data_IF_558708695481
#
_entry.id   IF_558708695481
#
_cell.length_a   1.000
_cell.length_b   1.000
_cell.length_c   1.000
_cell.angle_alpha   90.00
_cell.angle_beta   90.00
_cell.angle_gamma   90.00
#
_symmetry.space_group_name_H-M   'P 1'
#
loop_
_entity.id
_entity.type
_entity.pdbx_description
1 polymer ?
#
# COMPACT_ATOMS: atom_id res chain seq x y z
N UNK A 1 9.32 -15.93 18.87
CA UNK A 1 8.78 -16.01 17.55
C UNK A 1 8.63 -14.20 17.42
N UNK A 2 9.56 -14.15 16.11
CA UNK A 2 9.51 -13.42 15.09
C UNK A 2 8.59 -12.56 14.83
N UNK A 3 7.67 -11.61 14.92
CA UNK A 3 6.38 -11.02 14.82
C UNK A 3 7.00 -10.30 12.97
N UNK A 4 6.31 -11.12 12.15
CA UNK A 4 6.32 -10.47 10.50
C UNK A 4 5.82 -8.70 10.62
N UNK A 5 6.25 -7.78 10.78
CA UNK A 5 5.63 -6.43 10.79
C UNK A 5 5.23 -6.42 8.89
N UNK A 6 5.83 -6.73 8.51
CA UNK A 6 5.70 -7.05 6.69
C UNK A 6 5.16 -8.20 6.55
N UNK A 7 4.16 -8.72 7.00
CA UNK A 7 3.02 -10.11 6.38
C UNK A 7 2.24 -9.75 7.48
N UNK A 8 0.69 -8.78 8.07
CA UNK A 8 0.20 -8.89 8.50
C UNK A 8 -1.63 -9.61 8.10
N UNK A 9 -2.24 -10.14 8.95
CA UNK A 9 -3.50 -11.03 8.47
C UNK A 9 -3.96 -10.33 9.64
N UNK A 10 -5.61 -10.32 9.03
CA UNK A 10 -6.55 -9.07 9.83
C UNK A 10 -8.14 -9.73 9.69
N UNK A 11 -8.87 -10.09 11.19
CA UNK A 11 -10.09 -10.76 10.33
C UNK A 11 -10.63 -9.67 11.34
N UNK A 12 -12.42 -9.51 10.63
CA UNK A 12 -13.36 -8.89 11.04
C UNK A 12 -14.05 -9.76 11.48
N UNK A 13 -14.46 -10.40 12.71
CA UNK A 13 -15.56 -11.18 13.37
C UNK A 13 -16.77 -10.58 13.86
N UNK A 14 -17.50 -11.52 13.91
CA UNK A 14 -18.92 -11.26 14.53
C UNK A 14 -19.74 -12.56 15.01
N UNK A 15 -20.25 -12.75 16.27
CA UNK A 15 -20.50 -14.07 16.73
C UNK A 15 -19.61 -14.73 16.56
N UNK A 16 -18.68 -15.11 16.32
CA UNK A 16 -17.81 -16.26 16.46
C UNK A 16 -17.46 -16.43 14.90
N UNK A 17 -17.80 -16.14 13.98
CA UNK A 17 -17.62 -16.31 12.41
C UNK A 17 -17.04 -15.29 11.82
N UNK A 18 -16.06 -15.29 11.40
CA UNK A 18 -14.91 -14.48 10.21
C UNK A 18 -15.84 -14.10 9.39
N UNK A 19 -16.50 -12.50 8.95
CA UNK A 19 -16.76 -12.08 8.11
C UNK A 19 -16.02 -11.71 6.53
N UNK A 20 -14.61 -10.99 7.61
CA UNK A 20 -13.74 -10.57 6.29
C UNK A 20 -12.56 -10.38 6.63
N UNK A 21 -11.67 -11.32 6.06
CA UNK A 21 -10.15 -10.99 6.12
C UNK A 21 -9.29 -10.16 5.39
N UNK A 22 -8.27 -9.04 5.56
CA UNK A 22 -7.63 -8.93 5.27
C UNK A 22 -6.36 -8.78 5.10
N UNK A 23 -5.50 -8.67 4.65
CA UNK A 23 -4.13 -8.81 4.77
C UNK A 23 -3.08 -7.20 4.24
N UNK A 24 -1.96 -7.20 4.84
CA UNK A 24 -1.13 -6.26 4.59
C UNK A 24 0.33 -6.49 4.60
N UNK A 25 1.13 -6.65 3.13
CA UNK A 25 2.23 -7.41 2.87
C UNK A 25 3.19 -6.61 2.00
N UNK A 26 3.99 -6.20 2.43
CA UNK A 26 5.51 -5.52 2.40
C UNK A 26 6.61 -6.53 1.82
N UNK A 27 7.44 -6.07 0.81
CA UNK A 27 8.67 -6.89 0.59
C UNK A 27 8.01 -7.73 -0.44
N UNK A 28 9.07 -7.68 -1.68
CA UNK A 28 8.68 -8.55 -2.47
C UNK A 28 8.65 -10.03 -2.42
N UNK A 29 9.64 -10.19 -1.51
CA UNK A 29 9.65 -12.01 -0.49
C UNK A 29 8.24 -12.61 -0.70
N UNK A 30 7.97 -11.65 0.56
CA UNK A 30 6.50 -11.74 0.87
C UNK A 30 4.71 -11.35 -0.07
N UNK A 31 5.22 -10.46 -0.99
CA UNK A 31 4.31 -10.88 -1.96
C UNK A 31 4.20 -12.12 -2.80
N UNK A 32 5.31 -12.26 -3.11
CA UNK A 32 5.49 -13.83 -3.96
C UNK A 32 4.66 -14.83 -2.96
N UNK A 33 5.28 -15.10 -1.93
CA UNK A 33 4.50 -15.56 -1.09
C UNK A 33 3.00 -16.12 -1.18
N UNK A 34 2.26 -14.48 -0.49
CA UNK A 34 0.70 -14.37 -1.01
C UNK A 34 0.13 -14.70 -2.22
N UNK A 35 0.89 -14.14 -3.32
CA UNK A 35 0.41 -14.60 -4.62
C UNK A 35 0.68 -16.35 -4.97
N UNK A 36 1.25 -16.87 -4.03
CA UNK A 36 1.40 -18.38 -3.97
C UNK A 36 0.33 -19.38 -3.44
N UNK A 37 0.14 -18.65 -2.20
CA UNK A 37 -0.93 -18.83 -1.19
C UNK A 37 -2.43 -18.56 -1.93
N UNK A 38 -2.41 -17.16 -2.50
CA UNK A 38 -3.72 -17.11 -3.25
C UNK A 38 -4.18 -18.14 -4.87
N UNK A 39 -2.75 -18.14 -5.31
CA UNK A 39 -3.02 -19.41 -6.92
C UNK A 39 -3.30 -21.06 -5.84
N UNK A 40 -3.23 -21.14 -4.66
CA UNK A 40 -3.38 -22.41 -4.13
C UNK A 40 -4.99 -22.27 -3.36
N UNK A 41 -5.31 -21.42 -4.00
CA UNK A 41 -6.97 -21.13 -2.88
C UNK A 41 -6.54 -21.46 -0.94
N UNK A 42 -5.35 -21.11 -0.85
CA UNK A 42 -5.06 -21.29 0.79
C UNK A 42 -5.85 -20.05 1.47
N UNK A 43 -5.84 -18.72 1.21
CA UNK A 43 -6.57 -17.96 1.77
C UNK A 43 -7.23 -16.69 0.70
N UNK A 44 -8.23 -16.48 1.57
CA UNK A 44 -9.82 -15.31 0.73
C UNK A 44 -9.99 -14.03 1.90
N UNK A 45 -8.48 -13.13 0.60
CA UNK A 45 -9.05 -12.02 1.33
C UNK A 45 -9.76 -10.91 0.55
N UNK A 46 -10.80 -10.56 1.25
CA UNK A 46 -11.31 -8.88 0.64
C UNK A 46 -10.49 -7.78 -0.05
N UNK A 47 -9.38 -7.39 0.66
CA UNK A 47 -8.93 -6.28 0.87
C UNK A 47 -6.72 -6.85 0.97
N UNK A 48 -6.24 -6.64 -0.08
CA UNK A 48 -4.66 -6.55 0.43
C UNK A 48 -3.84 -5.63 -0.09
N UNK A 49 -3.78 -5.10 1.22
CA UNK A 49 -2.58 -3.74 0.94
C UNK A 49 -0.88 -4.62 0.30
N UNK A 50 -0.28 -3.86 -0.55
CA UNK A 50 0.75 -4.63 -0.88
C UNK A 50 1.92 -3.10 -1.08
N UNK A 51 3.13 -3.29 -0.46
CA UNK A 51 4.01 -2.22 -0.44
C UNK A 51 5.38 -3.15 -1.04
N UNK A 52 5.81 -2.72 -1.92
CA UNK A 52 7.41 -3.30 -2.70
C UNK A 52 8.27 -3.36 -1.80
N UNK A 53 8.95 -2.24 -0.78
CA UNK A 53 9.84 -1.91 0.27
C UNK A 53 9.22 -3.18 1.44
N UNK A 54 10.14 -3.04 1.93
CA UNK A 54 10.20 -4.01 3.56
C UNK A 54 9.94 -2.69 4.27
N UNK A 55 9.19 -2.90 5.57
CA UNK A 55 9.17 -1.43 6.16
C UNK A 55 8.08 -0.49 5.13
N UNK A 56 7.72 -0.36 4.46
CA UNK A 56 6.70 0.77 3.46
C UNK A 56 7.47 1.23 2.67
N UNK A 57 7.33 2.58 2.86
CA UNK A 57 7.31 3.70 1.79
C UNK A 57 8.76 3.96 2.37
N UNK A 58 8.91 3.97 4.07
CA UNK A 58 10.04 4.53 4.49
C UNK A 58 11.41 3.89 4.42
N UNK A 59 11.46 2.37 3.89
CA UNK A 59 12.40 1.72 3.66
C UNK A 59 12.45 1.71 2.65
N UNK A 60 12.19 2.85 1.60
CA UNK A 60 12.56 3.07 -0.13
C UNK A 60 13.64 3.42 -0.09
N UNK A 61 14.69 2.94 -1.27
CA UNK A 61 15.74 3.45 -1.98
C UNK A 61 16.05 4.84 -1.95
N UNK A 62 14.63 5.79 -2.15
CA UNK A 62 14.96 7.09 -2.42
C UNK A 62 14.48 7.99 -1.23
N UNK A 63 14.97 7.49 0.12
CA UNK A 63 14.59 8.11 1.24
C UNK A 63 16.47 9.16 1.36
N UNK A 64 16.53 10.24 2.23
CA UNK A 64 17.31 10.98 2.34
C UNK A 64 18.80 10.03 2.85
N UNK A 65 19.80 10.44 2.24
CA UNK A 65 21.19 9.51 3.10
C UNK A 65 21.75 10.48 4.16
N UNK A 66 21.94 9.63 4.91
CA UNK A 66 23.12 10.13 6.24
C UNK A 66 24.82 9.90 5.52
N UNK A 67 25.69 10.14 6.22
CA UNK A 67 27.30 10.26 6.16
C UNK A 67 27.09 8.51 5.59
N UNK A 68 27.72 8.25 4.69
CA UNK A 68 28.31 6.84 4.32
C UNK A 68 26.85 6.15 3.20
N UNK A 69 26.20 7.04 2.60
CA UNK A 69 25.26 6.89 1.80
C UNK A 69 24.02 5.90 1.81
N UNK A 70 23.80 5.41 3.41
CA UNK A 70 22.68 4.71 4.42
C UNK A 70 21.29 5.84 4.65
N UNK A 71 20.05 5.42 4.22
CA UNK A 71 19.27 6.21 4.90
C UNK A 71 19.55 6.49 6.36
N UNK A 72 19.34 7.92 6.10
CA UNK A 72 19.08 8.91 7.58
C UNK A 72 18.13 8.30 8.54
N UNK A 73 18.38 7.14 9.83
CA UNK A 73 17.53 6.48 10.41
C UNK A 73 16.86 7.59 11.33
N UNK A 74 17.89 8.77 12.14
CA UNK A 74 17.10 9.89 12.87
C UNK A 74 16.33 10.76 11.96
N UNK A 75 16.80 10.82 10.64
CA UNK A 75 15.56 11.92 9.74
C UNK A 75 14.42 10.97 9.64
N UNK A 76 14.33 9.62 9.46
CA UNK A 76 13.51 9.17 9.24
C UNK A 76 12.39 8.61 10.56
N UNK A 77 13.12 8.56 11.55
CA UNK A 77 12.15 8.25 13.15
C UNK A 77 11.65 9.69 13.31
N UNK A 78 12.53 10.75 13.17
CA UNK A 78 11.70 11.84 13.21
C UNK A 78 10.45 12.12 12.02
N UNK A 79 10.56 11.61 11.27
CA UNK A 79 9.54 11.74 10.31
C UNK A 79 7.93 11.02 10.81
N UNK A 80 8.58 9.74 11.12
CA UNK A 80 7.23 8.83 11.80
C UNK A 80 6.39 9.39 12.99
N UNK A 81 7.47 10.31 13.98
CA UNK A 81 7.07 11.07 15.09
C UNK A 81 6.18 11.89 14.76
N UNK A 82 6.80 12.41 13.55
CA UNK A 82 5.85 14.02 13.49
C UNK A 82 4.47 12.84 12.89
N UNK A 83 4.13 12.34 11.69
CA UNK A 83 3.38 11.90 11.08
C UNK A 83 2.30 11.43 12.36
N UNK A 84 3.13 10.40 13.05
CA UNK A 84 2.10 9.94 14.30
C UNK A 84 1.24 10.31 15.62
N UNK A 85 2.09 12.05 15.41
CA UNK A 85 1.88 12.74 16.29
C UNK A 85 0.44 13.74 15.81
N UNK A 86 0.27 13.38 14.89
CA UNK A 86 -1.08 13.92 14.01
C UNK A 86 -2.44 13.09 14.43
N UNK A 87 -3.65 14.07 15.04
CA UNK A 87 -4.81 13.48 14.91
C UNK A 87 -5.37 13.16 13.55
N UNK A 88 -5.54 11.47 13.88
CA UNK A 88 -6.30 10.92 13.25
C UNK A 88 -7.98 11.33 12.81
N UNK A 89 -7.91 11.70 11.58
CA UNK A 89 -9.47 12.44 10.77
C UNK A 89 -9.43 11.67 9.61
N UNK A 90 -11.16 11.19 9.82
CA UNK A 90 -11.92 11.26 8.28
C UNK A 90 -11.49 12.24 7.05
N UNK A 91 -10.96 11.20 5.88
CA UNK A 91 -11.08 12.59 4.73
C UNK A 91 -11.74 12.95 4.81
N UNK A 92 -13.61 12.82 5.03
CA UNK A 92 -14.80 13.11 4.38
C UNK A 92 -14.79 14.13 5.41
N UNK A 93 -14.70 14.60 6.51
CA UNK A 93 -14.38 16.01 7.50
C UNK A 93 -13.77 16.75 7.17
N UNK A 94 -12.67 16.30 6.08
CA UNK A 94 -12.42 17.82 5.17
C UNK A 94 -12.98 18.59 4.39
N UNK A 95 -12.92 19.83 4.79
CA UNK A 95 -13.57 21.00 4.03
C UNK A 95 -13.35 20.92 2.86
N UNK A 96 -12.42 21.47 2.75
CA UNK A 96 -11.35 21.56 1.25
C UNK A 96 -11.18 20.55 0.54
N UNK A 97 -11.73 19.22 1.08
CA UNK A 97 -11.69 17.70 -0.63
C UNK A 97 -13.17 17.59 -0.85
N UNK A 98 -14.19 18.15 0.41
CA UNK A 98 -15.54 18.43 0.03
C UNK A 98 -15.85 19.62 -1.03
N UNK A 99 -15.19 20.85 -1.05
CA UNK A 99 -14.78 21.75 -1.86
C UNK A 99 -14.67 21.49 -3.17
N UNK A 100 -13.41 20.89 -3.15
CA UNK A 100 -12.71 19.75 -4.63
C UNK A 100 -13.58 19.28 -4.91
N UNK A 101 -14.85 18.55 -4.43
CA UNK A 101 -15.45 17.29 -4.76
C UNK A 101 -16.63 18.21 -5.38
N UNK A 102 -17.42 19.19 -4.92
CA UNK A 102 -18.68 19.76 -5.42
C UNK A 102 -17.91 20.75 -6.36
N UNK A 103 -17.13 21.93 -6.23
CA UNK A 103 -16.87 22.61 -7.10
C UNK A 103 -15.83 22.55 -8.33
N UNK A 104 -14.72 21.70 -8.69
CA UNK A 104 -13.96 20.70 -9.48
C UNK A 104 -14.39 19.58 -9.96
N UNK A 105 -14.30 18.64 -9.22
CA UNK A 105 -14.53 17.08 -9.44
C UNK A 105 -16.28 17.45 -9.54
N UNK A 106 -17.13 17.94 -9.53
CA UNK A 106 -18.57 17.76 -9.76
C UNK A 106 -19.99 16.80 -9.05
N UNK A 107 -18.90 16.78 -7.73
CA UNK A 107 -19.10 15.22 -6.84
C UNK A 107 -18.47 14.16 -7.06
N UNK A 108 -18.61 13.35 -6.08
CA UNK A 108 -17.83 12.10 -5.77
C UNK A 108 -17.98 10.70 -6.74
N UNK A 109 -19.29 10.44 -7.81
CA UNK A 109 -19.18 9.74 -8.33
C UNK A 109 -19.45 10.13 -9.75
N UNK A 110 -19.25 11.50 -10.20
CA UNK A 110 -19.44 11.84 -11.45
C UNK A 110 -18.33 11.52 -12.34
N UNK A 111 -18.52 11.60 -13.51
CA UNK A 111 -17.67 11.32 -14.76
C UNK A 111 -16.40 12.07 -14.77
N UNK A 112 -16.33 13.04 -14.33
CA UNK A 112 -14.91 13.64 -14.09
C UNK A 112 -13.90 13.68 -13.42
N UNK A 113 -14.78 13.04 -11.76
CA UNK A 113 -13.97 11.97 -11.12
C UNK A 113 -13.45 10.53 -11.55
N UNK A 114 -14.40 10.17 -12.12
CA UNK A 114 -13.75 8.65 -12.53
C UNK A 114 -12.26 9.25 -13.55
N UNK A 115 -13.11 10.34 -14.40
CA UNK A 115 -11.60 10.19 -15.44
C UNK A 115 -10.45 10.64 -14.58
N UNK A 116 -10.55 11.71 -13.89
CA UNK A 116 -9.24 12.53 -13.27
C UNK A 116 -8.10 11.63 -12.42
N UNK A 117 -9.07 10.92 -11.10
CA UNK A 117 -8.57 10.16 -10.60
C UNK A 117 -8.55 8.83 -10.16
N UNK A 118 -9.31 7.58 -11.84
CA UNK A 118 -8.81 6.45 -11.68
C UNK A 118 -8.06 6.33 -13.32
N UNK A 119 -7.36 5.32 -12.69
CA UNK A 119 -6.72 4.62 -13.78
C UNK A 119 -6.99 3.19 -13.75
N UNK A 120 -6.77 2.43 -14.83
CA UNK A 120 -6.57 0.56 -15.16
C UNK A 120 -5.58 0.33 -15.29
N UNK A 121 -4.63 -0.78 -14.66
CA UNK A 121 -3.75 -1.63 -15.32
C UNK A 121 -4.13 -2.85 -16.17
N UNK A 122 -3.47 -3.13 -17.25
CA UNK A 122 -4.01 -4.26 -18.44
C UNK A 122 -2.42 -4.89 -18.37
N UNK A 123 -2.87 -5.95 -18.98
CA UNK A 123 -1.36 -6.80 -19.13
C UNK A 123 -0.88 -6.50 -20.34
N UNK A 124 -0.15 -5.24 -20.57
CA UNK A 124 0.11 -5.02 -21.99
C UNK A 124 1.62 -6.48 -21.89
N UNK A 125 1.29 -6.93 -23.57
CA UNK A 125 2.16 -7.45 -23.91
C UNK A 125 3.34 -6.96 -25.06
N UNK A 126 3.90 -5.96 -23.91
CA UNK A 126 5.37 -5.65 -23.91
C UNK A 126 6.01 -6.72 -24.57
N UNK A 127 7.22 -7.03 -26.16
CA UNK A 127 7.96 -8.08 -25.85
C UNK A 127 9.13 -7.94 -25.03
N UNK A 128 8.73 -8.82 -24.35
CA UNK A 128 10.24 -8.30 -22.72
C UNK A 128 11.28 -8.88 -23.40
N UNK A 129 11.87 -8.33 -24.24
CA UNK A 129 13.49 -8.17 -24.24
C UNK A 129 14.20 -7.88 -22.89
N UNK A 130 14.35 -8.43 -21.96
CA UNK A 130 14.51 -8.26 -20.70
C UNK A 130 16.41 -8.49 -20.99
N UNK A 131 17.33 -7.00 -20.71
CA UNK A 131 18.53 -7.55 -20.28
C UNK A 131 18.91 -8.64 -19.53
N UNK A 132 20.37 -9.06 -20.04
CA UNK A 132 20.35 -11.10 -19.91
C UNK A 132 20.61 -10.85 -18.28
N UNK A 133 20.95 -9.60 -17.22
CA UNK A 133 21.18 -10.09 -16.07
C UNK A 133 19.93 -9.63 -14.71
N UNK A 134 18.61 -9.49 -15.17
CA UNK A 134 17.45 -9.85 -14.88
C UNK A 134 16.43 -10.81 -15.22
N UNK A 135 16.65 -12.13 -14.38
CA UNK A 135 16.15 -13.07 -13.71
C UNK A 135 14.89 -13.43 -12.47
N UNK A 136 14.23 -13.48 -12.94
CA UNK A 136 13.10 -13.19 -11.95
C UNK A 136 13.18 -14.72 -11.27
#
# INVERSE_FOLDING_TARGET
MIWNRDFQEVSLERDGETLLQFAAVYGFRNIQTLVHRMRKGRVRYQLVEVLSCPGGCLGGRGQAEGEGGRVDKVLAQQMEEAYSSLPVRLPEMNPELQRLYRDWLEGQDSPRALQALHTQYSQQEQPHTLPPHIQW
#
